data_IF_717458046346
#
_entry.id   IF_717458046346
#
_cell.length_a   1.000
_cell.length_b   1.000
_cell.length_c   1.000
_cell.angle_alpha   90.00
_cell.angle_beta   90.00
_cell.angle_gamma   90.00
#
_symmetry.space_group_name_H-M   'P 1'
#
loop_
_entity.id
_entity.type
_entity.pdbx_description
1 polymer ?
#
# COMPACT_ATOMS: atom_id res chain seq x y z
N UNK A 1 -25.44 3.27 19.53
CA UNK A 1 -24.79 2.19 19.29
C UNK A 1 -24.39 2.35 17.65
N UNK A 2 -23.34 1.73 17.19
CA UNK A 2 -22.95 1.99 15.72
C UNK A 2 -23.48 0.95 14.96
N UNK A 3 -23.96 1.07 13.66
CA UNK A 3 -24.52 -0.23 13.20
C UNK A 3 -23.81 -1.25 12.19
N UNK A 4 -24.24 -2.40 12.12
CA UNK A 4 -23.46 -3.17 11.94
C UNK A 4 -23.06 -3.66 10.57
N UNK A 5 -22.98 -2.32 9.39
CA UNK A 5 -22.50 -2.66 8.46
C UNK A 5 -21.27 -1.81 8.50
N UNK A 6 -20.25 -3.02 8.53
CA UNK A 6 -18.59 -2.62 8.21
C UNK A 6 -17.80 -1.13 8.07
N UNK A 7 -17.41 -0.86 9.60
CA UNK A 7 -16.66 -0.04 9.02
C UNK A 7 -15.02 -0.22 8.28
N UNK A 8 -15.44 0.26 7.23
CA UNK A 8 -13.69 0.40 6.30
C UNK A 8 -12.82 1.48 6.50
N UNK A 9 -11.97 0.81 7.36
CA UNK A 9 -10.86 2.22 6.90
C UNK A 9 -9.58 2.34 6.19
N UNK A 10 -9.85 3.61 5.37
CA UNK A 10 -9.12 3.64 4.52
C UNK A 10 -8.10 4.67 4.30
N UNK A 11 -6.77 3.62 3.87
CA UNK A 11 -5.47 4.16 3.99
C UNK A 11 -4.74 4.72 2.83
N UNK A 12 -4.68 6.29 2.91
CA UNK A 12 -3.74 6.45 1.63
C UNK A 12 -2.21 6.42 1.69
N UNK A 13 -1.65 6.50 0.84
CA UNK A 13 -0.05 6.06 0.54
C UNK A 13 0.36 6.75 -0.73
N UNK A 14 1.63 6.74 -0.94
CA UNK A 14 2.55 7.04 -2.03
C UNK A 14 3.16 5.76 -2.47
N UNK A 15 3.73 5.74 -3.88
CA UNK A 15 4.53 4.84 -4.36
C UNK A 15 6.31 6.34 -4.53
N UNK A 16 7.21 6.43 -4.05
CA UNK A 16 8.51 6.46 -4.29
C UNK A 16 9.04 5.62 -4.65
N UNK A 17 9.99 5.96 -6.50
CA UNK A 17 10.90 5.56 -6.80
C UNK A 17 12.23 5.97 -7.29
N UNK A 18 12.61 5.83 -6.30
CA UNK A 18 14.01 6.98 -6.09
C UNK A 18 14.97 6.63 -6.93
N UNK A 19 14.85 5.59 -8.14
CA UNK A 19 15.94 4.69 -9.17
C UNK A 19 15.37 5.28 -10.22
N UNK A 20 14.00 5.59 -10.70
CA UNK A 20 13.13 5.77 -11.96
C UNK A 20 13.88 7.39 -12.23
N UNK A 21 14.18 7.38 -13.18
CA UNK A 21 14.43 8.79 -14.50
C UNK A 21 13.03 9.67 -13.98
N UNK A 22 12.18 9.48 -14.36
CA UNK A 22 11.18 10.21 -14.47
C UNK A 22 9.55 9.33 -13.78
N UNK A 23 9.57 9.16 -12.53
CA UNK A 23 8.22 8.29 -11.61
C UNK A 23 7.31 9.30 -12.00
N UNK A 24 6.17 8.85 -11.98
CA UNK A 24 4.75 9.40 -12.12
C UNK A 24 4.10 8.28 -12.22
N UNK A 25 2.05 8.82 -11.99
CA UNK A 25 1.17 7.99 -11.65
C UNK A 25 1.25 7.26 -13.25
N UNK A 26 1.79 8.01 -14.30
CA UNK A 26 1.40 7.32 -15.76
C UNK A 26 2.72 7.00 -15.80
N UNK A 27 3.65 6.66 -15.63
CA UNK A 27 5.40 6.26 -15.85
C UNK A 27 5.19 4.85 -16.63
N UNK A 28 4.21 4.06 -16.18
CA UNK A 28 3.93 2.56 -16.11
C UNK A 28 2.85 2.13 -17.47
N UNK A 29 2.64 2.86 -18.34
CA UNK A 29 1.53 2.75 -19.12
C UNK A 29 2.10 1.81 -20.34
N UNK A 30 1.89 0.81 -21.00
CA UNK A 30 2.53 -0.12 -21.96
C UNK A 30 3.65 0.78 -23.33
N UNK A 31 3.11 1.91 -23.19
CA UNK A 31 3.98 3.27 -24.19
C UNK A 31 5.02 3.50 -23.20
N UNK A 32 5.21 3.89 -22.31
CA UNK A 32 6.16 4.62 -21.53
C UNK A 32 7.30 3.84 -20.93
N UNK A 33 8.56 3.90 -21.55
CA UNK A 33 10.07 3.19 -21.35
C UNK A 33 10.42 3.88 -20.36
N UNK A 34 9.97 3.82 -19.07
CA UNK A 34 11.35 4.40 -17.96
C UNK A 34 12.47 3.85 -17.60
N UNK A 35 13.52 4.44 -17.33
CA UNK A 35 14.95 3.87 -17.05
C UNK A 35 15.38 3.80 -15.56
N UNK A 36 15.69 2.78 -14.93
CA UNK A 36 15.61 2.60 -14.01
C UNK A 36 17.58 2.17 -13.17
N UNK A 37 18.12 2.59 -12.59
CA UNK A 37 19.26 2.62 -12.07
C UNK A 37 19.64 1.94 -10.43
N UNK A 38 18.41 1.41 -10.42
CA UNK A 38 18.69 -0.02 -8.84
C UNK A 38 19.90 -0.39 -8.85
N UNK A 39 20.34 -0.33 -7.45
CA UNK A 39 21.61 -1.31 -7.50
C UNK A 39 21.42 -2.89 -7.45
N UNK A 40 20.00 -3.60 -7.74
CA UNK A 40 20.00 -4.57 -7.73
C UNK A 40 20.57 -5.60 -8.56
N UNK A 41 21.49 -4.50 -10.18
CA UNK A 41 21.86 -5.07 -10.75
C UNK A 41 23.48 -4.50 -10.71
N UNK A 42 24.53 -4.96 -10.13
CA UNK A 42 25.45 -4.43 -9.28
C UNK A 42 26.37 -4.76 -10.96
N UNK A 43 26.73 -3.38 -11.53
CA UNK A 43 27.77 -3.20 -12.92
C UNK A 43 28.58 -4.18 -13.23
N UNK A 44 28.67 -4.73 -13.99
CA UNK A 44 30.18 -5.31 -14.11
C UNK A 44 31.35 -4.06 -13.99
N UNK A 45 32.68 -4.87 -13.60
CA UNK A 45 33.31 -3.67 -12.81
C UNK A 45 33.83 -2.73 -13.34
N UNK A 46 33.91 -2.95 -14.93
CA UNK A 46 34.17 -2.10 -15.92
C UNK A 46 33.09 -0.98 -16.84
N UNK A 47 32.11 -2.03 -16.11
CA UNK A 47 30.57 -0.69 -16.73
C UNK A 47 29.95 0.31 -16.01
N UNK A 48 29.39 1.54 -16.79
CA UNK A 48 28.72 2.76 -16.45
C UNK A 48 27.39 1.87 -15.58
N UNK A 49 27.12 2.53 -14.86
CA UNK A 49 25.61 2.26 -13.63
C UNK A 49 24.98 1.42 -14.69
N UNK A 50 24.41 0.53 -14.46
CA UNK A 50 23.57 -0.39 -15.73
C UNK A 50 21.80 0.41 -15.24
N UNK A 51 22.14 1.25 -16.57
CA UNK A 51 20.81 1.53 -16.99
C UNK A 51 19.78 0.68 -17.51
N UNK A 52 18.59 0.31 -16.99
CA UNK A 52 17.46 -0.60 -17.67
C UNK A 52 16.32 -0.04 -17.89
N UNK A 53 15.98 -0.55 -18.67
CA UNK A 53 14.33 -0.51 -18.67
C UNK A 53 13.67 -1.11 -17.48
N UNK A 54 12.48 -0.62 -16.56
CA UNK A 54 12.19 -1.28 -15.46
C UNK A 54 11.19 -2.10 -15.80
N UNK A 55 10.38 -2.10 -16.66
CA UNK A 55 8.98 -2.60 -16.96
C UNK A 55 9.75 -4.24 -17.48
N UNK A 56 11.01 -4.27 -18.12
CA UNK A 56 11.68 -5.67 -18.50
C UNK A 56 12.22 -6.25 -17.06
N UNK A 57 12.13 -6.27 -16.35
CA UNK A 57 13.33 -6.75 -15.43
C UNK A 57 12.60 -6.60 -14.04
N UNK A 58 13.37 -7.13 -13.12
CA UNK A 58 12.57 -6.92 -11.34
C UNK A 58 13.43 -6.55 -10.97
N UNK A 59 12.99 -4.80 -10.33
CA UNK A 59 14.19 -3.73 -9.90
C UNK A 59 13.55 -3.59 -8.76
N UNK A 60 14.51 -2.95 -7.93
CA UNK A 60 13.81 -2.55 -6.54
C UNK A 60 12.61 -1.86 -6.29
N UNK A 61 12.12 -2.23 -5.05
CA UNK A 61 10.63 -2.07 -4.44
C UNK A 61 10.61 -0.40 -4.45
N UNK A 62 9.32 0.35 -4.91
CA UNK A 62 9.18 1.60 -4.23
C UNK A 62 9.36 1.87 -2.61
N UNK A 63 9.69 3.02 -2.43
CA UNK A 63 9.42 3.60 -0.98
C UNK A 63 8.10 3.47 -0.65
N UNK A 64 6.91 2.82 0.75
CA UNK A 64 6.08 3.23 0.86
C UNK A 64 5.81 4.42 1.75
N UNK A 65 5.09 5.30 1.03
CA UNK A 65 5.00 6.30 2.19
C UNK A 65 3.27 6.52 2.55
N UNK A 66 3.31 6.27 3.51
CA UNK A 66 1.75 6.12 4.42
C UNK A 66 1.29 8.49 4.77
N UNK A 67 0.46 8.43 3.85
CA UNK A 67 -0.17 9.63 4.01
C UNK A 67 -1.01 10.07 5.79
N UNK A 68 -0.04 11.19 6.39
CA UNK A 68 -0.75 11.86 7.59
C UNK A 68 -2.56 12.51 7.29
N UNK A 69 -3.00 12.53 8.23
CA UNK A 69 -4.34 12.92 8.20
C UNK A 69 -4.15 14.44 7.78
N UNK A 70 -3.30 14.71 7.93
CA UNK A 70 -3.28 16.53 7.34
C UNK A 70 -2.68 16.69 5.96
N UNK A 71 -2.41 15.03 5.20
CA UNK A 71 -2.79 15.94 3.57
C UNK A 71 -3.94 14.97 2.96
N UNK A 72 -4.34 15.96 1.90
CA UNK A 72 -5.59 15.81 1.34
C UNK A 72 -6.07 13.69 1.06
N UNK A 73 -6.65 13.37 1.79
CA UNK A 73 -7.22 12.11 1.41
C UNK A 73 -8.35 11.84 0.73
N UNK A 74 -7.89 10.51 -0.28
CA UNK A 74 -8.71 10.01 -1.06
C UNK A 74 -9.41 9.01 -0.92
N UNK A 75 -10.81 8.54 -1.90
CA UNK A 75 -11.48 7.49 -1.20
C UNK A 75 -11.68 7.08 -2.43
N UNK A 76 -11.81 5.55 -2.97
CA UNK A 76 -11.99 4.73 -4.60
C UNK A 76 -14.06 5.14 -4.26
N UNK A 77 -13.97 5.92 -5.05
CA UNK A 77 -15.73 6.48 -5.17
C UNK A 77 -15.97 4.82 -6.79
N UNK A 78 -15.19 4.44 -7.48
CA UNK A 78 -15.36 3.71 -9.00
C UNK A 78 -14.46 3.45 -8.75
N UNK A 79 -13.94 1.48 -8.98
CA UNK A 79 -13.02 1.23 -9.59
C UNK A 79 -12.60 1.39 -11.21
N UNK A 80 -11.55 1.70 -11.71
CA UNK A 80 -11.60 1.48 -12.92
C UNK A 80 -10.33 0.67 -13.68
N UNK A 81 -10.24 -0.23 -15.00
CA UNK A 81 -9.22 -0.79 -14.87
C UNK A 81 -7.37 -0.20 -15.33
N UNK A 82 -7.44 1.24 -15.95
CA UNK A 82 -6.14 1.64 -16.02
C UNK A 82 -6.29 2.98 -14.70
N UNK A 83 -7.19 3.18 -14.14
CA UNK A 83 -7.41 4.36 -13.33
C UNK A 83 -8.19 4.27 -12.51
N UNK A 84 -7.99 4.08 -10.99
CA UNK A 84 -8.95 4.31 -9.93
C UNK A 84 -10.15 6.22 -9.76
N UNK A 85 -11.51 5.77 -10.25
CA UNK A 85 -12.13 6.90 -9.61
C UNK A 85 -11.66 7.59 -8.51
N UNK A 86 -11.25 8.70 -8.06
CA UNK A 86 -11.10 8.68 -6.50
C UNK A 86 -12.20 10.31 -6.27
N UNK A 87 -12.36 10.27 -5.08
CA UNK A 87 -13.45 11.28 -4.75
C UNK A 87 -12.65 11.75 -3.15
N UNK A 88 -12.85 13.25 -2.90
CA UNK A 88 -12.66 13.40 -1.38
C UNK A 88 -13.40 13.09 -0.65
N UNK A 89 -13.26 13.16 0.57
CA UNK A 89 -14.01 12.15 1.81
C UNK A 89 -15.13 13.11 2.16
N UNK A 90 -16.22 12.36 2.79
CA UNK A 90 -17.53 12.89 3.23
C UNK A 90 -17.20 13.29 4.56
N UNK A 91 -17.68 13.90 5.47
CA UNK A 91 -17.50 14.43 7.13
C UNK A 91 -17.49 13.18 7.77
N UNK A 92 -18.18 12.04 7.12
CA UNK A 92 -18.38 11.08 8.25
C UNK A 92 -17.40 9.82 8.24
N UNK A 93 -16.66 10.47 6.86
CA UNK A 93 -15.40 9.15 6.39
C UNK A 93 -14.15 9.89 7.37
N UNK A 94 -14.34 11.67 7.35
CA UNK A 94 -12.81 12.20 7.94
C UNK A 94 -13.20 12.29 9.26
N UNK A 95 -14.19 11.55 10.05
CA UNK A 95 -14.07 11.36 11.40
C UNK A 95 -14.22 9.84 11.51
N UNK A 96 -13.92 9.11 10.81
CA UNK A 96 -13.45 7.94 10.77
C UNK A 96 -12.01 7.77 10.26
N UNK A 97 -10.95 8.33 10.05
CA UNK A 97 -9.98 8.27 9.79
C UNK A 97 -9.05 8.37 11.24
N UNK A 98 -7.97 7.09 11.01
CA UNK A 98 -7.41 7.19 12.11
C UNK A 98 -6.96 8.32 12.33
N UNK A 99 -6.83 8.85 13.53
CA UNK A 99 -5.72 10.42 14.03
C UNK A 99 -4.90 9.10 14.94
N UNK A 100 -3.51 9.56 14.52
CA UNK A 100 -2.62 9.42 15.45
C UNK A 100 -2.10 10.04 16.44
N UNK A 101 -2.85 11.26 16.60
CA UNK A 101 -2.38 12.27 17.49
C UNK A 101 -2.81 11.62 19.06
N UNK A 102 -3.47 10.50 19.27
CA UNK A 102 -3.18 10.16 20.59
C UNK A 102 -2.28 9.44 21.05
N UNK A 103 -1.40 9.32 20.57
CA UNK A 103 -0.27 8.15 21.23
C UNK A 103 0.91 8.92 21.49
N UNK A 104 1.01 10.33 22.35
CA UNK A 104 1.79 10.51 23.26
C UNK A 104 1.40 10.04 24.73
N UNK A 105 0.60 9.22 25.14
CA UNK A 105 0.48 9.04 27.16
C UNK A 105 0.88 7.78 26.75
N UNK A 106 0.81 7.30 27.81
CA UNK A 106 1.43 6.22 29.20
C UNK A 106 1.10 5.14 28.05
N UNK A 107 2.36 4.11 28.15
CA UNK A 107 2.08 2.24 27.53
C UNK A 107 1.27 1.29 27.57
N UNK A 108 0.76 1.57 29.04
CA UNK A 108 -0.48 1.07 29.28
C UNK A 108 -1.37 1.47 28.60
N UNK A 109 -1.96 2.76 28.58
CA UNK A 109 -2.93 3.64 27.76
C UNK A 109 -2.75 2.98 26.29
N UNK A 110 -1.83 3.24 25.73
CA UNK A 110 -1.74 3.04 24.62
C UNK A 110 -2.17 0.93 24.31
N UNK A 111 -1.27 0.26 24.89
CA UNK A 111 -1.90 -0.84 24.92
C UNK A 111 -3.32 -1.35 25.06
N UNK A 112 -4.08 -0.57 25.78
CA UNK A 112 -5.00 -0.87 26.14
C UNK A 112 -6.40 0.08 24.86
N UNK A 113 -5.56 0.90 24.84
CA UNK A 113 -6.50 1.54 23.26
C UNK A 113 -5.98 1.00 21.82
N UNK A 114 -5.53 0.41 21.81
CA UNK A 114 -4.97 -0.28 20.59
C UNK A 114 -5.98 -1.65 20.12
N UNK A 115 -6.78 -1.78 20.69
CA UNK A 115 -7.86 -3.43 20.33
C UNK A 115 -9.14 -1.99 19.87
N UNK A 116 -9.47 -1.81 20.60
CA UNK A 116 -10.18 -0.47 20.11
C UNK A 116 -9.88 0.36 18.76
N UNK A 117 -8.67 0.57 18.02
CA UNK A 117 -8.09 1.02 16.90
C UNK A 117 -8.22 0.69 16.27
N UNK A 118 -8.18 -0.57 16.11
CA UNK A 118 -7.79 -2.16 14.69
C UNK A 118 -8.92 -3.07 14.62
N UNK A 119 -9.53 -3.13 15.93
CA UNK A 119 -10.76 -4.45 16.08
C UNK A 119 -12.17 -3.96 15.28
N UNK A 120 -12.35 -4.84 14.38
CA UNK A 120 -13.78 -5.27 13.85
C UNK A 120 -13.96 -3.62 12.55
N UNK A 121 -12.70 -3.20 12.32
CA UNK A 121 -12.70 -2.25 10.87
C UNK A 121 -11.77 -3.23 9.94
N UNK A 122 -12.31 -2.76 8.63
CA UNK A 122 -11.79 -3.40 7.64
C UNK A 122 -10.89 -2.17 7.15
N UNK A 123 -9.62 -2.56 6.71
CA UNK A 123 -8.49 -1.71 6.22
C UNK A 123 -8.73 -1.85 4.63
N UNK A 124 -8.62 -1.31 4.51
CA UNK A 124 -8.36 -0.10 2.80
C UNK A 124 -6.97 0.65 2.28
N UNK A 125 -6.23 -0.23 1.59
CA UNK A 125 -5.30 0.77 1.32
C UNK A 125 -4.83 1.23 -0.10
N UNK A 126 -4.88 2.78 -0.28
CA UNK A 126 -5.11 3.51 -1.45
C UNK A 126 -3.90 4.30 -1.99
N UNK A 127 -3.12 3.94 -3.53
CA UNK A 127 -2.00 5.08 -3.56
C UNK A 127 -2.50 6.31 -4.37
N UNK A 128 -3.58 6.23 -4.72
CA UNK A 128 -4.15 7.35 -5.97
C UNK A 128 -4.88 6.72 -6.99
N UNK A 129 -4.88 7.32 -8.14
CA UNK A 129 -5.47 7.05 -9.24
C UNK A 129 -4.99 5.88 -10.00
N UNK A 130 -3.86 4.97 -9.66
CA UNK A 130 -3.43 3.90 -10.34
C UNK A 130 -4.11 2.67 -9.97
N UNK A 131 -4.30 1.98 -10.55
CA UNK A 131 -5.14 0.48 -10.35
C UNK A 131 -3.99 -0.29 -10.27
N UNK A 132 -3.13 -0.32 -9.98
CA UNK A 132 -2.23 -1.29 -9.63
C UNK A 132 -2.23 -2.23 -8.27
N UNK A 133 -2.32 -3.30 -8.67
CA UNK A 133 -2.70 -4.64 -7.62
C UNK A 133 -1.27 -4.63 -6.33
N UNK A 134 -0.44 -5.16 -7.20
CA UNK A 134 0.41 -5.75 -6.49
C UNK A 134 1.71 -4.32 -6.29
N UNK A 135 1.58 -3.50 -6.17
CA UNK A 135 2.08 -2.48 -5.33
C UNK A 135 1.11 -1.88 -4.25
N UNK A 136 -0.49 -2.67 -4.23
CA UNK A 136 -1.07 -2.08 -2.95
C UNK A 136 -0.83 -3.54 -2.20
N UNK A 137 -0.67 -4.71 -2.96
CA UNK A 137 -0.33 -5.73 -1.95
C UNK A 137 1.22 -5.74 -1.20
N UNK A 138 1.76 -4.75 -2.26
CA UNK A 138 3.45 -4.57 -0.97
C UNK A 138 3.24 -3.37 -0.06
N UNK A 139 2.33 -2.44 -0.90
CA UNK A 139 2.12 -1.25 0.20
C UNK A 139 0.93 -2.19 1.52
N UNK A 140 0.31 -2.77 1.45
CA UNK A 140 -0.18 -3.45 2.44
C UNK A 140 1.33 -4.33 3.34
N UNK A 141 1.72 -4.94 2.88
CA UNK A 141 2.31 -6.15 3.37
C UNK A 141 3.55 -5.05 4.62
N UNK A 142 3.53 -3.56 3.44
CA UNK A 142 4.65 -2.63 4.31
C UNK A 142 4.20 -2.18 5.79
N UNK A 143 2.88 -1.45 4.95
CA UNK A 143 2.26 -0.63 6.38
C UNK A 143 1.97 -2.10 7.78
N UNK A 144 1.60 -2.90 7.15
CA UNK A 144 0.87 -4.09 8.33
C UNK A 144 2.63 -4.69 8.99
N UNK A 145 3.79 -4.90 8.39
CA UNK A 145 5.33 -5.06 8.73
C UNK A 145 5.79 -3.63 9.73
N UNK A 146 5.41 -2.51 9.89
CA UNK A 146 5.50 -1.41 10.22
C UNK A 146 4.55 -1.72 11.81
N UNK A 147 3.40 -1.76 11.79
CA UNK A 147 2.25 -1.95 13.14
C UNK A 147 2.99 -3.51 13.98
N UNK A 148 3.15 -2.51 15.33
CA UNK A 148 3.39 -3.52 16.55
C UNK A 148 2.34 -5.11 16.28
N UNK A 149 3.14 -6.08 16.46
CA UNK A 149 2.50 -7.69 17.45
C UNK A 149 1.39 -7.54 17.46
N UNK A 150 1.02 -6.67 18.47
CA UNK A 150 -0.38 -6.79 19.49
C UNK A 150 -1.42 -5.84 18.30
N UNK A 151 -1.02 -4.62 17.28
CA UNK A 151 -1.52 -3.59 16.32
C UNK A 151 -2.61 -5.18 15.41
N UNK A 152 -1.37 -5.99 14.62
CA UNK A 152 -1.74 -7.05 13.99
C UNK A 152 -2.35 -8.27 14.38
N UNK A 153 -2.26 -8.31 15.51
CA UNK A 153 -3.49 -9.38 16.38
C UNK A 153 -5.00 -9.20 16.23
N UNK A 154 -5.22 -7.91 16.12
CA UNK A 154 -6.17 -7.08 16.51
C UNK A 154 -6.89 -6.75 15.52
N UNK A 155 -6.53 -6.66 13.63
CA UNK A 155 -6.48 -6.21 13.06
C UNK A 155 -7.62 -7.75 12.41
N UNK A 156 -8.72 -7.87 12.17
CA UNK A 156 -9.74 -9.02 11.73
C UNK A 156 -10.11 -8.92 10.25
N UNK A 157 -9.99 -7.46 9.84
CA UNK A 157 -10.42 -7.62 8.33
C UNK A 157 -9.54 -7.06 7.27
N UNK A 158 -9.16 -7.28 6.29
CA UNK A 158 -8.36 -6.76 4.78
C UNK A 158 -9.24 -6.78 3.59
N UNK A 159 -8.58 -5.76 3.30
CA UNK A 159 -9.61 -5.74 1.84
C UNK A 159 -8.14 -5.17 0.64
N UNK A 160 -8.23 -6.01 -0.01
CA UNK A 160 -7.56 -5.40 -1.38
C UNK A 160 -8.24 -5.17 -2.49
N UNK A 161 -7.96 -4.46 -3.27
CA UNK A 161 -8.70 -4.53 -4.97
C UNK A 161 -7.47 -5.12 -6.02
N UNK A 162 -7.96 -6.15 -6.02
CA UNK A 162 -7.61 -7.08 -7.03
C UNK A 162 -7.46 -6.21 -8.72
N UNK A 163 -6.98 -6.33 -9.49
CA UNK A 163 -7.19 -5.56 -10.38
C UNK A 163 -6.09 -6.60 -11.94
N UNK A 164 -6.82 -6.71 -12.62
CA UNK A 164 -5.98 -7.84 -13.82
C UNK A 164 -4.67 -6.92 -14.37
N UNK A 165 -4.98 -5.14 -13.81
CA UNK A 165 -3.74 -4.40 -15.04
C UNK A 165 -2.89 -4.23 -14.38
N UNK A 166 -1.68 -4.67 -14.11
CA UNK A 166 -0.62 -5.05 -13.94
C UNK A 166 0.66 -4.21 -15.13
N UNK A 167 -0.01 -2.70 -16.00
CA UNK A 167 0.87 -2.19 -16.72
C UNK A 167 2.64 -2.26 -17.34
N UNK A 168 3.08 -2.75 -16.00
CA UNK A 168 4.62 -2.03 -15.74
C UNK A 168 5.23 -3.35 -15.32
N UNK A 169 4.48 -4.80 -15.35
CA UNK A 169 5.31 -5.90 -14.85
C UNK A 169 4.82 -7.43 -15.70
N UNK A 170 5.88 -8.52 -16.06
CA UNK A 170 4.99 -9.61 -16.43
C UNK A 170 4.17 -10.08 -15.23
N UNK A 171 3.26 -11.07 -15.54
CA UNK A 171 2.02 -11.61 -14.01
C UNK A 171 3.43 -12.20 -13.69
N UNK A 172 3.78 -12.92 -13.71
CA UNK A 172 4.26 -13.45 -12.77
C UNK A 172 5.18 -12.84 -11.13
N UNK A 173 5.16 -11.09 -11.67
CA UNK A 173 5.63 -10.63 -10.86
C UNK A 173 4.49 -10.16 -9.74
N UNK A 174 3.46 -9.89 -10.66
CA UNK A 174 2.30 -9.56 -9.82
C UNK A 174 2.66 -10.49 -8.69
N UNK A 175 1.83 -11.73 -9.45
CA UNK A 175 1.81 -13.14 -8.39
C UNK A 175 2.57 -13.30 -7.02
N UNK A 176 3.85 -13.28 -7.95
CA UNK A 176 5.04 -13.27 -6.38
C UNK A 176 4.67 -11.90 -5.42
N UNK A 177 4.21 -11.01 -5.76
CA UNK A 177 3.70 -10.16 -4.69
C UNK A 177 2.67 -10.21 -3.84
N UNK A 178 1.85 -10.99 -4.46
CA UNK A 178 0.26 -11.71 -3.59
C UNK A 178 0.78 -12.81 -2.92
N UNK A 179 1.75 -13.68 -3.09
CA UNK A 179 2.16 -14.70 -2.88
C UNK A 179 2.59 -14.15 -1.21
N UNK A 180 3.95 -13.26 -1.46
CA UNK A 180 4.72 -12.60 -0.45
C UNK A 180 3.51 -11.95 0.35
N UNK A 181 2.55 -10.69 0.15
CA UNK A 181 1.39 -10.87 1.05
C UNK A 181 0.45 -11.42 1.70
N UNK A 182 0.39 -12.75 1.14
CA UNK A 182 -0.43 -13.79 1.89
C UNK A 182 0.30 -14.61 2.97
N UNK A 183 1.48 -14.97 2.54
CA UNK A 183 2.72 -15.68 3.33
C UNK A 183 2.72 -14.22 4.56
N UNK A 184 2.86 -13.49 4.51
CA UNK A 184 3.09 -12.53 5.47
C UNK A 184 1.84 -12.44 6.33
N UNK A 185 0.93 -12.20 6.05
CA UNK A 185 -0.96 -12.48 6.68
C UNK A 185 -0.73 -13.80 6.97
N UNK A 186 -0.79 -14.78 6.67
CA UNK A 186 -0.15 -16.44 7.32
C UNK A 186 0.21 -16.27 8.78
N UNK A 187 1.71 -15.55 8.46
CA UNK A 187 2.68 -16.36 9.64
C UNK A 187 2.66 -15.01 10.81
N UNK A 188 2.04 -14.17 10.36
CA UNK A 188 2.59 -12.63 10.97
C UNK A 188 0.83 -12.01 11.24
N UNK A 189 -0.05 -12.45 10.64
CA UNK A 189 -1.63 -11.83 11.41
C UNK A 189 -2.86 -12.93 12.42
N UNK A 190 -2.14 -13.45 13.19
CA UNK A 190 -3.10 -14.74 13.88
C UNK A 190 -4.49 -14.07 13.93
N UNK A 191 -5.04 -12.39 14.07
CA UNK A 191 -6.35 -12.42 13.96
C UNK A 191 -7.30 -12.27 12.23
N UNK A 192 -6.50 -11.80 11.67
CA UNK A 192 -7.00 -11.98 10.52
C UNK A 192 -7.50 -13.94 10.14
N UNK A 193 -9.16 -13.85 9.81
CA UNK A 193 -9.92 -14.42 9.71
C UNK A 193 -10.31 -14.64 8.41
#
# INVERSE_FOLDING_TARGET
LPHPNEHITTINYDLEFPYLQHPSSTTFTPHHLDHCRCPQRQPKPDTKPATHIYTRYVCHNPNVLIRPRSKQHWFLDKPGPAFNILRPPTEEEKEMLPDAGIICVNKQIYKEALPLLYRGRTFRLLTGICSRGRYQAYATLVWLSRLSPLARENISSLSLSCWSCEEDCMNANAERAYEAFVRFCILKMPGLK
#
